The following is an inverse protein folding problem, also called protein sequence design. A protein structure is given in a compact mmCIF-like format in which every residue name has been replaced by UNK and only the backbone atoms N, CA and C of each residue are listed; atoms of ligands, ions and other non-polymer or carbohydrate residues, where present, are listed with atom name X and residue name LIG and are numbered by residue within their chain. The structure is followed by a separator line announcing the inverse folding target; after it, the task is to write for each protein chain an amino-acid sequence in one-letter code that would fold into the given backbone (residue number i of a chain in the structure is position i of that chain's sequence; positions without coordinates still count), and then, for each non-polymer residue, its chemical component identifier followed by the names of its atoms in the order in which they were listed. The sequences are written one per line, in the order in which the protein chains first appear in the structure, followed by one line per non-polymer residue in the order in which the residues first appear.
data_IF_608094926665
#
_entry.id   IF_608094926665
#
_cell.length_a   1.000
_cell.length_b   1.000
_cell.length_c   1.000
_cell.angle_alpha   90.00
_cell.angle_beta   90.00
_cell.angle_gamma   90.00
#
_symmetry.space_group_name_H-M   'P 1'
#
loop_
_entity.id
_entity.type
_entity.pdbx_description
1 polymer ?
#
# COMPACT_ATOMS: atom_id res chain seq x y z
N UNK A 1 25.41 51.21 1.27
CA UNK A 1 23.96 51.35 0.98
C UNK A 1 23.58 50.94 0.06
N UNK A 2 23.34 49.08 -0.15
CA UNK A 2 23.48 48.46 -0.88
C UNK A 2 22.14 47.61 -0.51
N UNK A 3 21.28 46.86 -1.48
CA UNK A 3 20.44 45.89 -1.60
C UNK A 3 20.52 44.65 -0.56
N UNK A 4 19.52 44.92 0.02
CA UNK A 4 18.96 43.16 0.29
C UNK A 4 17.87 43.27 -0.39
N UNK A 5 17.67 42.60 -1.81
CA UNK A 5 16.11 42.69 -2.50
C UNK A 5 15.52 41.22 -2.00
N UNK A 6 15.16 41.16 -0.77
CA UNK A 6 13.94 39.71 -0.54
C UNK A 6 14.10 38.76 -1.58
N UNK A 7 14.87 38.00 -0.98
CA UNK A 7 14.21 36.04 -1.64
C UNK A 7 12.97 35.77 -1.15
N UNK A 8 11.65 36.56 -0.65
CA UNK A 8 10.87 36.35 -0.30
C UNK A 8 9.90 36.76 -1.63
N UNK A 9 10.45 37.63 -2.37
CA UNK A 9 9.08 37.56 -3.92
C UNK A 9 9.34 36.51 -4.70
N UNK A 10 10.37 35.62 -5.02
CA UNK A 10 10.46 34.98 -5.94
C UNK A 10 9.36 33.72 -5.57
N UNK A 11 9.67 33.21 -4.43
CA UNK A 11 8.74 32.31 -4.05
C UNK A 11 7.09 32.07 -4.34
N UNK A 12 6.94 33.73 -4.03
CA UNK A 12 4.96 34.00 -4.42
C UNK A 12 4.09 33.53 -5.87
N UNK A 13 5.93 33.65 -6.55
CA UNK A 13 5.37 33.48 -8.38
C UNK A 13 5.39 32.05 -8.36
N UNK A 14 5.75 31.16 -8.42
CA UNK A 14 5.57 30.23 -8.72
C UNK A 14 4.24 28.86 -8.67
N UNK A 15 3.80 29.26 -7.85
CA UNK A 15 2.18 28.99 -7.46
C UNK A 15 1.75 28.75 -8.24
N UNK A 16 1.64 29.23 -9.22
CA UNK A 16 0.59 29.79 -10.47
C UNK A 16 0.80 29.25 -11.73
N UNK A 17 2.17 28.35 -11.85
CA UNK A 17 1.85 27.25 -12.73
C UNK A 17 2.24 25.35 -12.48
N UNK A 18 0.79 24.58 -12.20
CA UNK A 18 1.14 23.73 -12.13
C UNK A 18 2.19 22.53 -12.10
N UNK A 19 2.68 22.01 -11.05
CA UNK A 19 2.75 20.55 -10.79
C UNK A 19 4.22 20.47 -10.45
N UNK A 20 4.46 20.87 -9.33
CA UNK A 20 5.78 19.87 -8.42
C UNK A 20 6.37 20.88 -7.15
N UNK A 21 5.41 20.84 -6.13
CA UNK A 21 5.83 21.31 -4.95
C UNK A 21 5.26 20.53 -4.01
N UNK A 22 5.43 19.28 -3.54
CA UNK A 22 5.40 18.05 -2.62
C UNK A 22 6.72 18.10 -1.54
N UNK A 23 7.65 17.83 -2.82
CA UNK A 23 9.27 17.59 -2.14
C UNK A 23 10.19 18.97 -1.23
N UNK A 24 9.62 19.98 -1.64
CA UNK A 24 11.01 21.39 -0.81
C UNK A 24 9.72 21.37 0.41
N UNK A 25 8.19 21.66 0.03
CA UNK A 25 7.71 21.93 1.28
C UNK A 25 8.00 21.00 2.50
N UNK A 26 7.95 19.90 1.64
CA UNK A 26 8.11 18.46 2.91
C UNK A 26 9.73 18.40 3.75
N UNK A 27 10.75 19.03 2.19
CA UNK A 27 11.82 19.58 3.01
C UNK A 27 12.51 20.34 4.05
N UNK A 28 11.47 21.52 3.57
CA UNK A 28 11.53 22.37 5.02
C UNK A 28 10.98 22.00 6.26
N UNK A 29 10.00 21.46 5.79
CA UNK A 29 9.47 21.07 7.23
C UNK A 29 10.10 19.84 8.00
N UNK A 30 11.01 19.36 7.86
CA UNK A 30 12.31 18.22 8.27
C UNK A 30 13.11 18.95 8.59
N UNK A 31 13.95 20.34 8.41
CA UNK A 31 14.50 21.01 8.93
C UNK A 31 14.09 21.76 9.83
N UNK A 32 12.81 22.26 10.18
CA UNK A 32 12.37 23.15 11.44
C UNK A 32 12.18 21.73 12.63
N UNK A 33 11.89 20.99 12.35
CA UNK A 33 12.14 19.81 13.70
C UNK A 33 13.45 19.08 13.94
N UNK A 34 14.43 19.55 13.14
CA UNK A 34 15.42 19.13 13.59
C UNK A 34 16.30 20.04 14.58
N UNK A 35 15.73 21.03 14.53
CA UNK A 35 15.92 22.58 15.53
C UNK A 35 15.75 22.16 17.49
N UNK A 36 14.46 21.09 17.26
CA UNK A 36 14.22 20.42 18.27
C UNK A 36 15.02 19.59 18.86
N UNK A 37 15.72 18.55 18.02
CA UNK A 37 16.12 17.61 18.58
C UNK A 37 17.46 17.65 19.42
N UNK A 38 17.71 16.88 20.33
CA UNK A 38 19.35 17.20 20.68
C UNK A 38 20.59 16.49 19.82
N UNK A 39 21.60 17.51 19.73
CA UNK A 39 22.54 17.71 18.23
C UNK A 39 23.09 15.58 17.88
N UNK A 40 23.42 15.33 19.58
CA UNK A 40 23.85 13.82 19.40
C UNK A 40 22.88 12.52 19.29
N UNK A 41 21.60 13.17 19.32
CA UNK A 41 20.25 12.49 18.54
C UNK A 41 20.49 11.96 17.35
N UNK A 42 20.52 13.37 16.63
CA UNK A 42 20.52 13.72 15.61
C UNK A 42 21.59 13.25 15.17
N UNK A 43 23.01 13.13 15.30
CA UNK A 43 23.77 12.56 14.72
C UNK A 43 23.68 10.68 15.12
N UNK A 44 23.27 10.41 15.67
CA UNK A 44 22.69 9.02 15.54
C UNK A 44 21.69 8.72 14.14
N UNK A 45 20.45 9.25 14.60
CA UNK A 45 19.64 9.31 13.49
C UNK A 45 20.07 9.56 12.30
N UNK A 46 20.82 10.29 11.97
CA UNK A 46 21.59 10.82 10.79
C UNK A 46 22.33 9.40 10.05
N UNK A 47 23.19 8.78 11.06
CA UNK A 47 24.30 7.60 10.71
C UNK A 47 23.04 6.38 10.63
N UNK A 48 22.15 6.28 10.95
CA UNK A 48 21.27 5.30 11.04
C UNK A 48 20.65 5.51 9.05
N UNK A 49 19.83 6.44 9.05
CA UNK A 49 19.21 7.28 7.96
C UNK A 49 20.34 6.12 6.71
N UNK A 50 21.92 6.48 7.18
CA UNK A 50 23.02 6.38 6.29
C UNK A 50 23.16 4.88 5.88
N UNK A 51 23.06 4.32 6.97
CA UNK A 51 23.30 2.87 7.17
C UNK A 51 21.77 1.70 6.43
N UNK A 52 20.89 2.53 6.81
CA UNK A 52 19.67 2.30 5.74
C UNK A 52 19.61 2.15 4.35
N UNK A 53 20.12 2.96 3.75
CA UNK A 53 20.55 3.56 2.56
C UNK A 53 21.41 2.66 1.48
N UNK A 54 22.35 2.14 2.42
CA UNK A 54 23.47 0.89 2.41
C UNK A 54 23.02 -0.35 2.45
N UNK A 55 21.55 -0.29 2.74
CA UNK A 55 20.84 -2.10 3.30
C UNK A 55 21.70 -2.77 4.53
N UNK A 56 22.45 -1.63 5.11
CA UNK A 56 22.90 -2.19 6.35
C UNK A 56 22.12 -1.97 7.28
N UNK A 57 21.02 -2.57 7.17
CA UNK A 57 19.85 -2.69 8.44
C UNK A 57 19.87 -2.82 9.71
N UNK A 58 20.43 -3.72 10.06
CA UNK A 58 20.88 -3.68 11.51
C UNK A 58 21.77 -2.86 12.18
N UNK A 59 22.70 -2.43 11.44
CA UNK A 59 23.29 -1.32 11.90
C UNK A 59 22.57 -0.18 11.81
N UNK A 60 21.60 0.26 11.02
CA UNK A 60 20.71 1.25 11.03
C UNK A 60 19.48 1.27 12.09
N UNK A 61 19.51 0.29 12.65
CA UNK A 61 18.33 -0.31 13.84
C UNK A 61 19.31 -0.25 15.09
N UNK A 62 19.83 -0.31 14.95
CA UNK A 62 21.38 0.13 16.10
C UNK A 62 21.41 1.51 16.31
N UNK A 63 21.90 2.47 15.11
CA UNK A 63 21.37 3.67 15.47
C UNK A 63 20.72 4.23 15.54
N UNK A 64 19.46 4.20 15.22
CA UNK A 64 17.58 4.54 15.55
C UNK A 64 18.20 4.54 16.90
N UNK A 65 18.22 3.06 17.68
CA UNK A 65 18.02 2.72 18.81
C UNK A 65 18.67 3.54 20.30
N UNK A 66 20.60 4.38 19.61
CA UNK A 66 20.83 5.25 20.57
C UNK A 66 19.83 6.29 20.35
N UNK A 67 19.47 6.72 18.83
CA UNK A 67 19.13 7.86 18.74
C UNK A 67 17.59 7.93 19.85
N UNK A 68 17.13 7.12 19.71
CA UNK A 68 15.51 6.84 21.05
C UNK A 68 16.42 7.03 21.98
N UNK A 69 17.85 6.36 22.53
CA UNK A 69 17.65 6.64 23.60
C UNK A 69 18.45 7.39 24.45
N UNK A 70 18.98 8.75 23.81
CA UNK A 70 19.19 9.68 23.84
C UNK A 70 17.75 11.06 23.60
N UNK A 71 16.81 10.59 22.87
CA UNK A 71 15.57 11.64 22.99
C UNK A 71 14.80 10.33 22.58
N UNK A 72 13.71 9.73 23.71
CA UNK A 72 12.99 9.06 23.83
C UNK A 72 11.46 9.47 23.04
N UNK A 73 11.10 10.31 22.51
CA UNK A 73 10.13 11.28 22.41
C UNK A 73 10.18 11.88 20.48
N UNK A 74 11.84 10.78 20.35
CA UNK A 74 12.24 10.97 18.75
C UNK A 74 11.19 10.05 18.14
N UNK A 75 10.15 10.25 17.30
CA UNK A 75 8.84 10.30 16.75
C UNK A 75 9.81 9.67 15.44
N UNK A 76 10.34 10.28 14.63
CA UNK A 76 10.89 9.93 13.32
C UNK A 76 11.66 9.02 13.73
N UNK A 77 12.82 9.40 14.66
CA UNK A 77 13.83 7.42 14.57
C UNK A 77 12.71 6.42 14.83
N UNK A 78 11.41 6.49 15.84
CA UNK A 78 10.86 4.98 15.97
C UNK A 78 10.33 4.71 14.48
N UNK A 79 10.03 5.59 13.69
CA UNK A 79 9.43 5.66 12.05
C UNK A 79 10.18 4.88 11.59
N UNK A 80 11.64 5.65 10.95
CA UNK A 80 12.57 5.06 10.35
C UNK A 80 13.28 3.41 11.04
N UNK A 81 13.50 3.13 12.20
CA UNK A 81 13.61 2.28 12.86
C UNK A 81 12.62 1.03 12.40
N UNK A 82 11.37 1.52 12.74
CA UNK A 82 10.10 0.83 11.95
C UNK A 82 10.60 0.65 10.41
N UNK A 83 10.60 1.11 9.78
CA UNK A 83 10.93 1.24 8.37
C UNK A 83 12.08 0.03 8.09
N UNK A 84 13.11 0.11 9.00
CA UNK A 84 14.57 -0.94 8.95
C UNK A 84 13.67 -2.17 9.16
N UNK A 85 13.30 -2.61 10.15
CA UNK A 85 12.87 -3.78 10.50
C UNK A 85 11.88 -4.43 9.54
N UNK A 86 11.20 -3.61 8.85
CA UNK A 86 10.23 -4.21 8.07
C UNK A 86 10.94 -4.44 6.33
N UNK A 87 11.88 -3.72 6.16
CA UNK A 87 12.79 -3.91 5.08
C UNK A 87 13.82 -5.10 5.68
N UNK A 88 14.05 -5.59 6.46
CA UNK A 88 14.95 -6.94 7.17
C UNK A 88 13.14 -8.06 7.51
N UNK A 89 12.27 -7.89 7.04
CA UNK A 89 11.08 -8.50 6.94
C UNK A 89 10.34 -9.01 8.70
N UNK A 90 11.04 -7.89 9.99
CA UNK A 90 11.07 -8.16 10.87
C UNK A 90 9.52 -7.25 11.98
N UNK A 91 8.69 -7.83 10.66
CA UNK A 91 6.97 -6.86 11.10
C UNK A 91 6.63 -7.30 12.51
N UNK A 92 7.06 -8.08 13.30
CA UNK A 92 6.54 -7.67 14.91
C UNK A 92 7.39 -6.52 15.17
N UNK A 93 8.16 -6.65 15.61
CA UNK A 93 9.37 -5.58 15.86
C UNK A 93 8.59 -3.83 15.15
N UNK A 94 8.82 -4.03 13.78
CA UNK A 94 8.16 -3.23 12.75
C UNK A 94 6.63 -2.29 13.51
N UNK A 95 5.91 -3.21 13.62
CA UNK A 95 4.99 -2.71 14.40
C UNK A 95 4.98 -2.16 16.05
N UNK A 96 5.85 -2.52 16.54
CA UNK A 96 6.20 -2.05 17.93
C UNK A 96 6.61 -0.68 17.93
N UNK A 97 7.76 -0.32 16.23
CA UNK A 97 8.42 0.69 16.26
C UNK A 97 7.62 1.56 15.77
N UNK A 98 6.82 1.65 14.93
CA UNK A 98 5.44 2.09 14.15
C UNK A 98 4.41 2.83 14.92
N UNK A 99 4.41 1.70 15.92
CA UNK A 99 3.34 1.96 16.98
C UNK A 99 3.68 3.37 18.27
N UNK A 100 4.98 3.56 18.56
CA UNK A 100 5.45 4.14 19.49
C UNK A 100 5.83 5.86 18.55
N UNK A 101 6.08 5.53 17.18
CA UNK A 101 5.78 6.82 16.33
C UNK A 101 4.59 7.09 15.99
N UNK A 102 3.47 6.44 16.10
CA UNK A 102 2.18 6.98 15.82
C UNK A 102 1.62 7.45 17.08
N UNK A 103 1.70 7.05 18.10
CA UNK A 103 1.85 7.73 20.01
C UNK A 103 2.76 9.22 19.77
N UNK A 104 3.84 9.18 19.33
CA UNK A 104 4.42 10.83 19.60
C UNK A 104 3.88 11.08 18.35
N UNK A 105 3.60 11.19 17.40
CA UNK A 105 2.81 12.00 16.14
C UNK A 105 1.89 11.46 15.55
N UNK A 106 0.45 11.55 16.32
CA UNK A 106 -0.89 10.97 15.98
C UNK A 106 -1.10 11.57 14.64
N UNK A 107 -0.90 12.57 14.20
CA UNK A 107 -1.51 12.94 12.75
C UNK A 107 -0.97 12.57 11.57
N UNK A 108 0.23 11.80 12.15
CA UNK A 108 1.01 11.33 10.63
C UNK A 108 0.58 10.02 9.97
N UNK A 109 -0.19 10.36 8.66
CA UNK A 109 -0.87 9.48 8.07
C UNK A 109 0.43 8.21 7.52
N UNK A 110 1.22 8.85 7.44
CA UNK A 110 2.45 7.86 6.95
C UNK A 110 3.01 7.32 7.99
N UNK A 111 3.00 7.28 9.29
CA UNK A 111 3.21 6.15 10.15
C UNK A 111 2.34 5.25 10.42
N UNK A 112 0.85 5.89 10.50
CA UNK A 112 -0.19 5.24 10.53
C UNK A 112 -0.28 3.88 8.92
N UNK A 113 -0.13 4.47 7.93
CA UNK A 113 0.17 3.77 6.42
C UNK A 113 1.03 2.56 6.43
N UNK A 114 2.34 2.77 6.90
CA UNK A 114 3.16 1.69 7.15
C UNK A 114 3.05 0.79 8.02
N UNK A 115 2.67 1.09 9.26
CA UNK A 115 1.92 0.41 10.41
C UNK A 115 0.80 -0.48 9.72
N UNK A 116 -0.62 0.26 9.02
CA UNK A 116 -1.49 -0.92 8.55
C UNK A 116 -0.59 -1.96 7.58
N UNK A 117 0.72 -1.38 6.51
CA UNK A 117 1.27 -2.58 5.92
C UNK A 117 1.77 -3.54 6.62
N UNK A 118 2.31 -3.49 7.61
CA UNK A 118 3.35 -4.16 8.41
C UNK A 118 1.98 -5.36 8.83
N UNK A 119 1.11 -4.38 9.57
CA UNK A 119 -0.14 -5.49 10.23
C UNK A 119 -1.06 -6.82 8.64
N UNK A 120 -0.77 -6.22 7.59
CA UNK A 120 -1.33 -7.12 6.15
C UNK A 120 -0.04 -8.32 6.06
N UNK A 121 0.89 -7.25 6.50
CA UNK A 121 1.96 -8.69 6.34
C UNK A 121 2.47 -9.83 7.48
N UNK A 122 1.08 -9.27 8.64
CA UNK A 122 1.40 -9.97 9.50
C UNK A 122 -0.17 -11.13 9.35
N UNK A 123 -0.66 -10.72 8.50
CA UNK A 123 -1.98 -10.74 8.61
C UNK A 123 -3.27 -10.92 9.45
N UNK A 124 -2.56 -9.79 10.07
CA UNK A 124 -3.89 -9.03 11.04
C UNK A 124 -4.63 -7.89 10.27
N UNK A 125 -5.72 -8.89 9.34
CA UNK A 125 -6.39 -8.27 8.62
C UNK A 125 -7.41 -6.95 9.64
N UNK A 126 -7.75 -7.10 10.89
CA UNK A 126 -8.74 -6.06 11.58
C UNK A 126 -8.23 -4.98 12.26
N UNK A 127 -6.86 -5.18 12.84
CA UNK A 127 -5.69 -4.03 12.76
C UNK A 127 -5.49 -3.24 11.96
N UNK A 128 -5.21 -4.17 10.42
CA UNK A 128 -4.43 -3.35 9.14
C UNK A 128 -5.96 -2.64 9.10
N UNK A 129 -7.21 -3.08 8.99
CA UNK A 129 -8.33 -2.07 8.84
C UNK A 129 -8.43 -1.19 9.42
N UNK A 130 -8.23 -1.01 10.92
CA UNK A 130 -8.71 0.25 11.53
C UNK A 130 -7.08 0.99 11.50
N UNK A 131 -6.38 0.67 11.41
CA UNK A 131 -5.27 1.42 11.24
C UNK A 131 -5.09 2.54 9.73
N UNK A 132 -5.71 1.70 8.69
CA UNK A 132 -6.12 2.42 7.12
C UNK A 132 -6.93 3.64 7.20
N UNK A 133 -8.51 3.16 8.08
CA UNK A 133 -9.26 3.90 8.66
C UNK A 133 -8.96 5.26 8.53
N UNK A 134 -7.67 5.20 9.88
CA UNK A 134 -7.62 5.97 10.72
C UNK A 134 -6.11 6.92 9.43
N UNK A 135 -5.76 6.15 9.00
CA UNK A 135 -4.56 7.09 7.38
C UNK A 135 -5.38 7.47 6.52
N UNK A 136 -6.65 6.93 6.06
CA UNK A 136 -7.43 8.03 5.23
C UNK A 136 -8.52 9.17 6.05
N UNK A 137 -8.75 9.58 7.65
CA UNK A 137 -9.04 10.49 7.88
C UNK A 137 -8.33 11.41 7.90
N UNK A 138 -6.65 11.01 8.18
CA UNK A 138 -5.66 11.62 8.35
C UNK A 138 -5.29 12.19 6.40
N UNK A 139 -5.09 11.75 5.47
CA UNK A 139 -4.69 11.54 4.10
C UNK A 139 -5.98 11.32 3.20
N UNK A 140 -7.03 11.68 2.83
CA UNK A 140 -8.12 10.84 1.95
C UNK A 140 -7.69 10.86 0.53
N UNK A 141 -6.93 11.40 -0.09
CA UNK A 141 -6.72 11.26 -1.23
C UNK A 141 -5.03 10.27 -1.94
N UNK A 142 -5.03 9.64 -0.90
CA UNK A 142 -4.17 8.69 -0.85
C UNK A 142 -4.85 7.26 -1.78
N UNK A 143 -4.74 6.74 -3.21
CA UNK A 143 -5.53 5.52 -3.67
C UNK A 143 -4.99 4.39 -2.97
N UNK A 144 -3.54 4.15 -2.63
CA UNK A 144 -2.75 2.98 -2.11
C UNK A 144 -3.51 3.08 -0.72
N UNK A 145 -3.62 3.38 0.34
CA UNK A 145 -4.51 3.64 1.34
C UNK A 145 -5.96 2.80 1.25
N UNK A 146 -6.57 3.45 0.06
CA UNK A 146 -7.73 3.02 0.14
C UNK A 146 -7.81 1.62 -0.92
N UNK A 147 -6.68 1.30 -1.75
CA UNK A 147 -6.44 0.05 -2.14
C UNK A 147 -6.07 -1.07 -0.83
N UNK A 148 -5.31 -0.75 -0.15
CA UNK A 148 -5.06 -1.55 0.89
C UNK A 148 -6.14 -1.32 2.19
N UNK A 149 -7.14 -0.81 2.63
CA UNK A 149 -7.88 -0.88 3.53
C UNK A 149 -9.16 -1.71 2.58
N UNK A 150 -9.28 -1.47 1.31
CA UNK A 150 -9.76 -2.56 0.65
C UNK A 150 -9.32 -4.47 0.38
N UNK A 151 -8.51 -4.24 0.54
CA UNK A 151 -7.71 -5.52 0.83
C UNK A 151 -8.13 -6.17 1.91
N UNK A 152 -7.97 -5.30 3.28
CA UNK A 152 -7.90 -5.70 4.52
C UNK A 152 -9.34 -5.91 4.50
N UNK A 153 -10.01 -6.01 4.39
CA UNK A 153 -11.34 -5.38 4.06
C UNK A 153 -12.16 -6.93 3.59
N UNK A 154 -11.47 -7.07 2.00
CA UNK A 154 -11.72 -8.54 1.49
C UNK A 154 -11.47 -9.79 2.11
N UNK A 155 -10.57 -9.06 3.35
CA UNK A 155 -9.95 -10.72 3.93
C UNK A 155 -10.63 -10.79 4.98
N UNK A 156 -10.86 -9.92 5.25
CA UNK A 156 -12.62 -10.08 6.50
C UNK A 156 -13.46 -10.45 5.92
N UNK A 157 -13.75 -10.95 4.26
CA UNK A 157 -15.31 -11.62 3.64
C UNK A 157 -16.22 -9.71 3.89
N UNK A 158 -15.51 -8.87 3.74
CA UNK A 158 -16.38 -7.57 4.07
C UNK A 158 -16.49 -6.79 2.45
N UNK A 159 -17.22 -7.55 1.81
CA UNK A 159 -17.08 -7.30 0.28
C UNK A 159 -17.59 -6.27 -0.26
N UNK A 160 -18.38 -5.35 0.38
CA UNK A 160 -18.67 -4.35 0.18
C UNK A 160 -17.93 -3.03 0.37
N UNK A 161 -17.34 -3.10 1.74
CA UNK A 161 -16.61 -2.13 2.20
C UNK A 161 -15.38 -1.97 1.38
N UNK A 162 -14.82 -3.15 0.86
CA UNK A 162 -14.10 -3.73 0.25
C UNK A 162 -14.26 -3.06 -1.16
N UNK A 163 -15.17 -3.19 -1.83
CA UNK A 163 -16.11 -3.36 -3.39
C UNK A 163 -15.45 -1.03 -2.60
N UNK A 164 -16.30 -0.62 -1.94
CA UNK A 164 -16.28 0.63 -2.00
C UNK A 164 -14.87 1.52 -2.09
N UNK A 165 -13.60 0.56 -1.37
CA UNK A 165 -12.39 1.12 -1.16
C UNK A 165 -11.52 1.11 -1.97
N UNK A 166 -12.20 -0.22 -3.22
CA UNK A 166 -11.06 -0.07 -4.55
C UNK A 166 -11.74 0.60 -5.55
N UNK A 167 -12.65 1.04 -5.38
CA UNK A 167 -13.47 2.22 -6.42
C UNK A 167 -12.97 3.93 -5.91
N UNK A 168 -12.65 4.08 -4.66
CA UNK A 168 -12.33 4.81 -4.56
C UNK A 168 -10.88 4.94 -5.00
N UNK A 169 -10.16 4.34 -4.68
CA UNK A 169 -8.51 3.82 -5.03
C UNK A 169 -8.46 4.19 -6.68
N UNK A 170 -9.60 3.24 -7.56
CA UNK A 170 -9.46 3.55 -9.11
C UNK A 170 -10.08 5.17 -9.11
N UNK A 171 -10.67 5.56 -8.33
CA UNK A 171 -11.19 7.47 -8.59
C UNK A 171 -10.01 7.99 -8.28
N UNK A 172 -8.77 8.00 -7.55
CA UNK A 172 -7.64 8.49 -6.84
C UNK A 172 -6.51 7.94 -8.10
N UNK A 173 -6.57 6.57 -8.18
CA UNK A 173 -5.90 6.42 -9.59
C UNK A 173 -6.29 5.28 -10.46
N UNK A 174 -6.92 6.20 -11.62
CA UNK A 174 -7.76 5.02 -12.92
C UNK A 174 -6.63 4.14 -13.48
N UNK A 175 -5.24 4.15 -13.22
CA UNK A 175 -4.58 3.46 -14.09
C UNK A 175 -3.84 2.10 -12.85
N UNK A 176 -4.55 1.81 -11.96
CA UNK A 176 -4.18 0.98 -10.95
C UNK A 176 -4.59 -0.54 -10.90
N UNK A 177 -4.12 -0.89 -11.72
CA UNK A 177 -4.24 -2.39 -12.34
C UNK A 177 -4.68 -3.68 -11.38
N UNK A 178 -4.02 -3.37 -10.52
CA UNK A 178 -4.46 -4.14 -8.99
C UNK A 178 -5.70 -3.84 -8.71
N UNK A 179 -6.18 -2.38 -8.60
CA UNK A 179 -7.45 -1.95 -8.04
C UNK A 179 -8.35 -2.98 -8.56
N UNK A 180 -8.92 -2.33 -9.94
CA UNK A 180 -9.55 -2.84 -11.23
C UNK A 180 -9.74 -4.56 -10.70
N UNK A 181 -8.52 -4.85 -10.66
CA UNK A 181 -8.51 -7.03 -10.32
C UNK A 181 -9.59 -6.86 -8.88
N UNK A 182 -8.98 -6.37 -8.31
CA UNK A 182 -9.59 -6.49 -6.36
C UNK A 182 -11.04 -6.06 -7.06
N UNK A 183 -10.99 -5.12 -7.41
CA UNK A 183 -13.09 -4.36 -7.63
C UNK A 183 -13.34 -5.95 -8.41
N UNK A 184 -13.01 -6.26 -9.36
CA UNK A 184 -13.60 -7.37 -9.98
C UNK A 184 -14.05 -8.57 -9.08
N UNK A 185 -13.14 -9.14 -8.15
CA UNK A 185 -13.15 -10.19 -7.21
C UNK A 185 -14.26 -9.53 -5.97
N UNK A 186 -14.09 -8.46 -5.73
CA UNK A 186 -15.62 -8.16 -4.64
C UNK A 186 -16.71 -8.01 -5.62
N UNK A 187 -16.90 -7.95 -6.92
CA UNK A 187 -17.88 -8.07 -7.46
C UNK A 187 -18.47 -9.25 -7.91
N UNK A 188 -17.16 -10.49 -8.20
CA UNK A 188 -17.67 -11.84 -8.49
C UNK A 188 -18.24 -12.22 -6.84
N UNK A 189 -17.84 -12.09 -5.92
CA UNK A 189 -17.98 -12.36 -4.49
C UNK A 189 -19.52 -11.74 -4.21
N UNK A 190 -19.97 -10.45 -4.72
CA UNK A 190 -21.31 -10.25 -4.65
C UNK A 190 -22.59 -10.86 -5.15
N UNK A 191 -21.80 -11.28 -6.43
CA UNK A 191 -23.24 -12.12 -7.38
C UNK A 191 -22.74 -11.09 -8.41
N UNK A 192 -22.68 -10.12 -8.66
CA UNK A 192 -22.37 -8.79 -9.52
C UNK A 192 -21.97 -8.72 -10.97
N UNK A 193 -22.06 -10.13 -11.76
CA UNK A 193 -20.98 -10.73 -13.12
C UNK A 193 -21.13 -9.05 -13.77
N UNK A 194 -21.59 -8.67 -14.29
CA UNK A 194 -21.31 -7.52 -15.67
C UNK A 194 -20.75 -6.37 -14.80
N UNK A 195 -20.51 -6.00 -13.31
CA UNK A 195 -19.64 -5.02 -12.99
C UNK A 195 -18.44 -5.80 -12.62
N UNK A 196 -18.50 -6.92 -12.45
CA UNK A 196 -17.05 -7.89 -12.04
C UNK A 196 -16.37 -7.94 -13.98
N UNK A 197 -16.73 -8.34 -14.84
CA UNK A 197 -16.29 -7.94 -16.08
C UNK A 197 -15.92 -7.14 -16.14
N UNK A 198 -16.57 -6.12 -16.31
CA UNK A 198 -15.81 -4.53 -16.74
C UNK A 198 -14.81 -4.55 -16.00
N UNK A 199 -14.63 -4.31 -14.66
CA UNK A 199 -13.52 -3.72 -14.14
C UNK A 199 -12.07 -4.98 -13.63
N UNK A 200 -12.42 -6.37 -14.30
CA UNK A 200 -11.84 -7.07 -14.77
C UNK A 200 -10.90 -7.41 -16.25
N UNK A 201 -11.85 -6.96 -17.36
CA UNK A 201 -11.13 -6.47 -18.70
C UNK A 201 -10.23 -5.41 -18.47
N UNK A 202 -10.99 -4.17 -17.23
CA UNK A 202 -10.15 -3.40 -17.23
C UNK A 202 -8.63 -3.51 -16.86
N UNK A 203 -8.61 -4.68 -15.52
CA UNK A 203 -7.39 -4.92 -15.62
C UNK A 203 -6.49 -4.90 -16.16
N UNK A 204 -6.60 -5.93 -17.04
CA UNK A 204 -6.28 -6.62 -18.28
C UNK A 204 -5.94 -5.77 -19.04
N UNK A 205 -6.60 -4.70 -19.22
CA UNK A 205 -5.93 -4.27 -20.48
C UNK A 205 -5.14 -3.19 -19.73
N UNK A 206 -5.00 -2.89 -18.31
CA UNK A 206 -3.85 -2.06 -17.83
C UNK A 206 -2.83 -3.13 -17.47
N UNK A 207 -2.71 -4.36 -17.23
CA UNK A 207 -1.57 -4.99 -17.39
C UNK A 207 -1.98 -6.39 -17.82
N UNK A 208 -2.03 -6.66 -19.21
CA UNK A 208 -2.03 -8.11 -19.95
C UNK A 208 -1.41 -9.03 -19.37
N UNK A 209 -0.18 -8.83 -18.71
CA UNK A 209 1.34 -10.22 -17.72
C UNK A 209 0.38 -10.39 -16.62
N UNK A 210 -0.51 -9.56 -16.33
CA UNK A 210 -0.79 -10.15 -14.41
C UNK A 210 -1.40 -12.19 -14.18
N UNK A 211 -1.30 -13.06 -14.13
CA UNK A 211 -2.01 -13.94 -14.18
C UNK A 211 -3.12 -14.16 -13.52
N UNK A 212 -3.14 -13.87 -12.19
CA UNK A 212 -4.07 -13.42 -11.17
C UNK A 212 -5.24 -12.75 -11.80
N UNK A 213 -5.10 -12.13 -12.82
CA UNK A 213 -6.53 -11.02 -13.52
C UNK A 213 -7.23 -12.00 -14.17
N UNK A 214 -6.44 -13.08 -15.09
CA UNK A 214 -6.68 -13.90 -16.20
C UNK A 214 -7.34 -15.30 -15.31
N UNK A 215 -6.66 -15.58 -14.54
CA UNK A 215 -6.90 -16.65 -13.59
C UNK A 215 -9.01 -15.98 -12.84
N UNK A 216 -8.71 -14.42 -12.37
CA UNK A 216 -10.33 -13.93 -11.82
C UNK A 216 -11.34 -14.16 -13.34
N UNK A 217 -11.11 -13.84 -14.59
CA UNK A 217 -11.61 -13.76 -15.62
C UNK A 217 -12.03 -15.48 -15.86
N UNK A 218 -11.04 -16.26 -15.66
CA UNK A 218 -11.76 -17.26 -16.46
C UNK A 218 -12.53 -18.17 -14.83
N UNK A 219 -12.55 -17.81 -13.49
CA UNK A 219 -13.94 -18.02 -13.15
C UNK A 219 -14.73 -17.29 -12.87
N UNK A 220 -14.35 -16.11 -13.83
CA UNK A 220 -15.76 -15.56 -14.33
C UNK A 220 -16.24 -15.81 -15.10
N UNK A 221 -15.79 -16.16 -16.69
CA UNK A 221 -16.63 -17.10 -17.74
C UNK A 221 -17.40 -18.24 -16.97
N UNK A 222 -16.29 -19.13 -16.23
CA UNK A 222 -16.98 -20.46 -15.85
C UNK A 222 -18.45 -20.41 -15.28
N UNK A 223 -18.70 -19.10 -14.50
CA UNK A 223 -19.70 -18.94 -13.53
C UNK A 223 -20.54 -18.18 -14.20
N UNK A 224 -20.15 -17.51 -15.65
CA UNK A 224 -21.51 -17.14 -16.58
C UNK A 224 -21.74 -18.54 -17.49
N UNK A 225 -21.09 -19.26 -17.66
CA UNK A 225 -21.53 -20.36 -18.38
C UNK A 225 -20.46 -20.07 -19.96
N UNK A 226 -19.91 -18.98 -19.87
CA UNK A 226 -18.97 -19.07 -21.14
C UNK A 226 -17.73 -20.08 -21.12
N UNK A 227 -17.60 -21.69 -21.37
CA UNK A 227 -16.63 -22.32 -21.67
C UNK A 227 -15.32 -21.81 -22.67
N UNK A 228 -15.81 -21.11 -23.52
CA UNK A 228 -14.93 -20.79 -24.88
C UNK A 228 -14.07 -19.78 -24.20
N UNK A 229 -14.57 -18.82 -23.32
CA UNK A 229 -14.24 -17.50 -23.14
C UNK A 229 -13.04 -17.88 -21.45
N UNK A 230 -13.84 -18.81 -20.54
CA UNK A 230 -12.62 -19.50 -19.58
C UNK A 230 -11.91 -20.23 -19.98
N UNK A 231 -12.03 -21.20 -21.50
CA UNK A 231 -10.24 -21.63 -21.86
C UNK A 231 -9.43 -21.27 -22.36
N UNK A 232 -9.72 -19.86 -22.92
CA UNK A 232 -9.37 -18.80 -23.78
C UNK A 232 -8.33 -17.90 -22.10
N UNK A 233 -8.81 -17.60 -21.06
CA UNK A 233 -8.00 -16.77 -19.91
C UNK A 233 -7.59 -18.40 -19.27
N UNK A 234 -7.72 -19.53 -19.26
CA UNK A 234 -7.06 -20.55 -18.96
C UNK A 234 -6.00 -20.80 -19.30
N UNK A 235 -5.73 -20.76 -20.53
CA UNK A 235 -4.36 -20.90 -21.73
C UNK A 235 -3.92 -19.51 -21.25
N UNK A 236 -4.03 -18.19 -21.46
CA UNK A 236 -3.75 -17.48 -20.84
C UNK A 236 -3.09 -17.42 -18.88
N UNK A 237 -3.55 -18.16 -18.24
CA UNK A 237 -2.95 -18.19 -17.17
C UNK A 237 -1.55 -19.42 -17.49
N UNK A 238 -2.04 -20.56 -17.85
CA UNK A 238 -0.98 -21.61 -18.15
C UNK A 238 0.13 -20.71 -18.83
N UNK A 239 0.56 -19.97 -19.99
CA UNK A 239 1.23 -19.09 -20.80
C UNK A 239 2.26 -18.60 -19.63
N UNK A 240 1.52 -17.93 -18.73
CA UNK A 240 2.17 -16.94 -17.35
C UNK A 240 2.35 -17.49 -16.31
N UNK A 241 1.48 -18.62 -15.55
CA UNK A 241 1.99 -18.70 -14.50
C UNK A 241 1.35 -20.49 -14.76
N UNK A 242 2.25 -21.31 -14.90
CA UNK A 242 1.78 -22.62 -14.87
C UNK A 242 1.18 -23.53 -13.67
N UNK A 243 2.04 -23.18 -12.47
CA UNK A 243 1.53 -23.07 -11.22
C UNK A 243 0.48 -22.65 -10.83
N UNK A 244 -0.26 -21.70 -10.77
CA UNK A 244 -1.37 -21.06 -10.89
C UNK A 244 -2.42 -21.81 -11.93
N UNK A 245 -2.47 -22.09 -12.73
CA UNK A 245 -3.01 -22.89 -14.11
C UNK A 245 -3.52 -24.22 -13.72
N UNK A 246 -2.28 -24.97 -12.51
CA UNK A 246 -2.49 -26.09 -12.04
C UNK A 246 -3.15 -26.20 -10.79
N UNK A 247 -3.55 -25.28 -10.29
CA UNK A 247 -4.78 -24.96 -8.92
C UNK A 247 -5.99 -24.68 -9.60
N UNK A 248 -5.79 -23.88 -10.69
CA UNK A 248 -7.10 -23.97 -11.30
C UNK A 248 -7.78 -24.96 -11.95
N UNK A 249 -7.26 -25.97 -12.37
CA UNK A 249 -7.60 -26.84 -13.07
C UNK A 249 -8.27 -28.04 -12.05
N UNK A 250 -7.49 -27.98 -10.78
CA UNK A 250 -8.11 -28.80 -9.88
C UNK A 250 -9.26 -27.90 -8.92
N UNK A 251 -9.26 -26.86 -8.97
CA UNK A 251 -10.96 -25.89 -9.35
C UNK A 251 -11.83 -26.45 -9.51
N UNK A 252 -11.68 -26.12 -10.91
CA UNK A 252 -12.65 -26.82 -12.18
C UNK A 252 -12.94 -28.16 -11.90
N UNK A 253 -12.15 -28.95 -11.57
CA UNK A 253 -12.89 -30.31 -11.25
C UNK A 253 -13.36 -30.83 -10.08
N UNK A 254 -12.99 -30.28 -9.17
CA UNK A 254 -14.40 -29.94 -8.24
C UNK A 254 -14.80 -29.61 -7.95
N UNK A 255 -15.61 -28.31 -8.73
CA UNK A 255 -16.67 -27.62 -8.91
C UNK A 255 -17.47 -28.18 -10.09
N UNK A 256 -17.61 -28.93 -11.04
CA UNK A 256 -17.98 -29.96 -11.87
C UNK A 256 -18.93 -30.25 -11.31
N UNK A 257 -20.43 -30.48 -11.23
CA UNK A 257 -21.01 -30.97 -11.01
C UNK A 257 -21.01 -32.34 -11.34
N UNK A 258 -20.96 -34.03 -10.75
CA UNK A 258 -20.38 -35.17 -11.15
C UNK A 258 -21.73 -35.25 -12.21
N UNK A 259 -21.33 -36.07 -13.05
CA UNK A 259 -21.82 -36.41 -14.77
C UNK A 259 -23.06 -37.27 -14.10
N UNK A 260 -24.27 -36.95 -13.93
CA UNK A 260 -25.28 -38.45 -13.93
C UNK A 260 -25.16 -39.18 -14.99
N UNK A 261 -25.07 -40.28 -13.64
CA UNK A 261 -24.67 -41.76 -15.12
C UNK A 261 -25.69 -41.56 -15.80
#
# INVERSE_FOLDING_TARGET
MTRNCSLKAIVLLVVLIGGALPALAQQDRYDERDETVAPEALAQFRKGERLAKNDRLDDAIAAFQQAITLQPDYAQAYHQMGLAYAGGNRYPEAVKAFKEAARLQPQSGQVQENLGVAYIKLAQWREARDTFAEAIRLHPDNAEVHYNLGLANGKLNRDQEARTQFAEAIRLDPAMAKAHKNLGLAYLNLGMLDQARKSLQEAVRLDPKDPQTHYALCVYYARAGDTQAANREFQAVKGLDPKLAAQLTDLMRAGAPAKKP
#
